data_IF_367773642932
#
_entry.id   IF_367773642932
#
_cell.length_a   1.000
_cell.length_b   1.000
_cell.length_c   1.000
_cell.angle_alpha   90.00
_cell.angle_beta   90.00
_cell.angle_gamma   90.00
#
_symmetry.space_group_name_H-M   'P 1'
#
loop_
_entity.id
_entity.type
_entity.pdbx_description
1 polymer ?
#
# COMPACT_ATOMS: atom_id res chain seq x y z
N UNK A 1 7.73 -26.96 -13.07
CA UNK A 1 8.35 -26.92 -14.15
C UNK A 1 9.21 -25.59 -15.01
N UNK A 2 8.06 -24.93 -15.06
CA UNK A 2 8.82 -23.09 -15.50
C UNK A 2 9.44 -22.42 -14.01
N UNK A 3 8.66 -22.79 -13.30
CA UNK A 3 9.24 -21.96 -11.92
C UNK A 3 10.70 -22.38 -12.02
N UNK A 4 11.08 -23.52 -11.56
CA UNK A 4 12.38 -24.48 -11.47
C UNK A 4 13.43 -23.98 -12.91
N UNK A 5 13.02 -23.56 -13.72
CA UNK A 5 13.54 -23.11 -15.47
C UNK A 5 14.24 -21.70 -15.00
N UNK A 6 13.29 -21.23 -14.28
CA UNK A 6 13.25 -20.00 -14.55
C UNK A 6 14.40 -19.29 -12.60
N UNK A 7 14.63 -20.16 -11.77
CA UNK A 7 15.10 -20.20 -11.04
C UNK A 7 16.51 -20.43 -11.24
N UNK A 8 16.56 -21.31 -12.14
CA UNK A 8 18.26 -21.85 -12.59
C UNK A 8 18.16 -20.92 -13.78
N UNK A 9 18.15 -20.09 -14.43
CA UNK A 9 18.32 -19.11 -14.74
C UNK A 9 18.64 -17.59 -14.05
N UNK A 10 18.18 -17.66 -12.92
CA UNK A 10 18.69 -16.57 -11.94
C UNK A 10 20.24 -17.08 -11.19
N UNK A 11 19.71 -18.05 -11.17
CA UNK A 11 20.86 -18.80 -10.26
C UNK A 11 22.57 -19.02 -10.82
N UNK A 12 22.00 -19.77 -12.02
CA UNK A 12 23.07 -20.23 -13.25
C UNK A 12 24.13 -18.92 -13.93
N UNK A 13 23.39 -17.64 -14.24
CA UNK A 13 24.23 -16.56 -14.56
C UNK A 13 25.20 -16.45 -13.21
N UNK A 14 26.57 -16.56 -13.34
CA UNK A 14 27.33 -16.08 -12.48
C UNK A 14 27.91 -14.76 -13.02
N UNK A 15 27.24 -13.96 -13.76
CA UNK A 15 27.27 -12.80 -14.23
C UNK A 15 27.62 -11.86 -13.03
N UNK A 16 28.29 -11.28 -12.72
CA UNK A 16 28.67 -10.24 -11.84
C UNK A 16 27.59 -9.24 -12.34
N UNK A 17 26.55 -9.13 -11.73
CA UNK A 17 25.27 -7.85 -11.70
C UNK A 17 26.40 -6.50 -11.31
N UNK A 18 26.99 -5.98 -12.66
CA UNK A 18 26.94 -4.41 -12.24
C UNK A 18 25.73 -3.69 -12.25
N UNK A 19 25.60 -3.37 -10.93
CA UNK A 19 24.48 -2.74 -10.59
C UNK A 19 25.06 -1.06 -11.37
N UNK A 20 24.49 -1.00 -12.03
CA UNK A 20 24.61 0.12 -13.16
C UNK A 20 23.73 1.01 -11.94
N UNK A 21 24.58 1.60 -11.39
CA UNK A 21 23.61 3.25 -11.10
C UNK A 21 23.46 4.28 -11.92
N UNK A 22 22.17 3.46 -12.47
CA UNK A 22 21.40 4.68 -12.84
C UNK A 22 20.96 6.07 -11.86
N UNK A 23 21.86 6.78 -11.62
CA UNK A 23 21.11 7.79 -10.97
C UNK A 23 19.61 8.16 -11.66
N UNK A 24 18.52 7.35 -10.38
CA UNK A 24 17.19 7.72 -10.28
C UNK A 24 17.47 9.04 -9.78
N UNK A 25 16.57 9.64 -10.70
CA UNK A 25 16.47 11.29 -10.52
C UNK A 25 15.04 11.50 -9.66
N UNK A 26 14.87 10.21 -8.82
CA UNK A 26 13.38 10.77 -8.07
C UNK A 26 14.22 10.12 -7.30
N UNK A 27 14.08 11.23 -5.65
CA UNK A 27 13.92 11.39 -4.50
C UNK A 27 12.74 10.22 -3.97
N UNK A 28 13.00 8.72 -3.84
CA UNK A 28 12.20 8.01 -3.18
C UNK A 28 12.99 8.28 -1.67
N UNK A 29 12.85 9.37 -1.40
CA UNK A 29 12.60 9.85 -0.01
C UNK A 29 11.72 9.03 1.04
N UNK A 30 11.58 7.85 0.99
CA UNK A 30 10.84 6.93 2.46
C UNK A 30 9.69 7.36 2.54
N UNK A 31 9.01 6.66 1.11
CA UNK A 31 7.22 6.29 2.03
C UNK A 31 7.31 5.32 1.62
N UNK A 32 8.22 4.34 2.11
CA UNK A 32 8.13 2.91 2.94
C UNK A 32 7.71 2.07 2.97
N UNK A 33 7.06 1.29 2.07
CA UNK A 33 6.53 0.12 2.29
C UNK A 33 6.30 -0.28 0.53
N UNK A 34 7.19 -1.66 0.35
CA UNK A 34 6.84 -2.55 -0.74
C UNK A 34 5.87 -3.56 -0.19
N UNK A 35 4.79 -2.81 -0.50
CA UNK A 35 3.11 -3.58 0.12
C UNK A 35 2.17 -3.80 -1.44
N UNK A 36 1.95 -5.12 -1.68
CA UNK A 36 0.90 -5.95 -2.52
C UNK A 36 0.01 -5.70 -1.74
N UNK A 37 -1.41 -5.14 -2.61
CA UNK A 37 -2.32 -6.28 -2.42
C UNK A 37 -3.01 -6.40 -3.84
N UNK A 38 -3.62 -7.57 -3.63
CA UNK A 38 -4.33 -8.22 -4.69
C UNK A 38 -5.74 -8.56 -4.12
N UNK A 39 -7.46 -8.90 -4.99
CA UNK A 39 -8.58 -9.59 -5.19
C UNK A 39 -8.67 -10.24 -5.74
N UNK A 40 -9.22 -11.59 -5.14
CA UNK A 40 -9.72 -12.65 -6.28
C UNK A 40 -10.54 -13.12 -5.87
N UNK A 41 -11.95 -13.53 -6.84
CA UNK A 41 -13.03 -14.15 -6.63
C UNK A 41 -13.11 -15.14 -7.64
N UNK A 42 -14.16 -16.23 -7.06
CA UNK A 42 -14.40 -17.11 -8.02
C UNK A 42 -15.96 -17.34 -8.46
N UNK A 43 -16.47 -18.28 -9.19
CA UNK A 43 -18.05 -18.17 -9.74
C UNK A 43 -18.73 -18.55 -9.10
N UNK A 44 -18.33 -19.10 -7.49
CA UNK A 44 -19.19 -19.73 -6.44
C UNK A 44 -19.45 -18.51 -5.24
N UNK A 45 -18.69 -17.55 -5.26
CA UNK A 45 -18.66 -16.54 -4.35
C UNK A 45 -18.01 -16.14 -3.61
N UNK A 46 -16.81 -17.13 -3.67
CA UNK A 46 -15.73 -17.03 -2.47
C UNK A 46 -14.50 -15.42 -3.34
N UNK A 47 -14.68 -14.71 -2.04
CA UNK A 47 -13.55 -14.15 -2.48
C UNK A 47 -12.28 -14.08 -1.26
N UNK A 48 -11.78 -13.28 -1.98
CA UNK A 48 -10.52 -13.22 -0.91
C UNK A 48 -9.97 -11.79 -1.32
N UNK A 49 -9.26 -10.64 -0.49
CA UNK A 49 -8.40 -9.91 -0.21
C UNK A 49 -7.34 -9.86 0.52
N UNK A 50 -6.62 -10.13 -0.09
CA UNK A 50 -5.00 -10.15 0.84
C UNK A 50 -4.11 -8.96 0.31
N UNK A 51 -3.47 -8.66 1.42
CA UNK A 51 -2.39 -7.21 1.53
C UNK A 51 -1.12 -8.42 2.11
N UNK A 52 0.05 -8.16 1.13
CA UNK A 52 1.41 -8.55 2.07
C UNK A 52 2.55 -7.15 1.66
N UNK A 53 3.22 -7.43 2.85
CA UNK A 53 4.34 -6.81 2.60
C UNK A 53 5.77 -7.36 3.47
N UNK A 54 6.92 -6.98 3.01
CA UNK A 54 7.70 -7.18 3.13
C UNK A 54 8.45 -5.51 4.31
N UNK A 55 8.27 -4.87 4.57
CA UNK A 55 8.75 -3.81 5.20
C UNK A 55 9.11 -2.46 4.13
N UNK A 56 10.20 -1.97 4.50
CA UNK A 56 11.26 -0.97 3.50
C UNK A 56 11.56 -1.92 1.99
N UNK A 57 12.50 -1.35 1.70
CA UNK A 57 13.16 -2.06 -0.16
C UNK A 57 13.69 -3.30 0.11
N UNK A 58 13.68 -4.73 -0.47
CA UNK A 58 13.59 -5.54 0.04
C UNK A 58 14.14 -6.44 1.30
N UNK A 59 12.94 -5.91 2.40
CA UNK A 59 12.71 -6.38 3.41
C UNK A 59 14.18 -6.43 4.23
N UNK A 60 14.16 -7.51 4.94
CA UNK A 60 15.55 -7.78 5.84
C UNK A 60 16.92 -7.79 5.12
N UNK A 61 16.98 -8.12 3.88
CA UNK A 61 17.84 -8.24 2.99
C UNK A 61 18.41 -9.89 3.48
N UNK A 62 17.73 -10.62 3.80
CA UNK A 62 18.30 -11.64 4.04
C UNK A 62 17.52 -13.09 3.52
N UNK A 63 18.26 -13.60 3.31
CA UNK A 63 16.91 -15.04 2.45
C UNK A 63 17.87 -16.24 2.91
N UNK A 64 16.83 -17.46 3.18
CA UNK A 64 17.30 -18.47 3.67
C UNK A 64 17.12 -19.61 2.13
N UNK A 65 19.25 -19.74 2.05
CA UNK A 65 19.23 -20.93 1.16
C UNK A 65 17.79 -21.92 1.01
N UNK A 66 17.59 -21.85 -0.35
CA UNK A 66 16.95 -23.15 -1.10
C UNK A 66 15.08 -22.54 -0.42
N UNK A 67 14.68 -21.16 -0.14
CA UNK A 67 13.77 -21.25 0.09
C UNK A 67 12.69 -19.97 -0.84
N UNK A 68 13.72 -19.16 -1.40
CA UNK A 68 13.29 -18.42 -2.54
C UNK A 68 12.29 -17.34 -1.92
N UNK A 69 12.49 -16.65 -0.96
CA UNK A 69 11.70 -15.32 -0.42
C UNK A 69 12.83 -14.76 0.31
N UNK A 70 12.58 -13.67 0.69
CA UNK A 70 13.33 -12.78 1.45
C UNK A 70 12.59 -12.22 3.04
N UNK A 71 12.98 -12.47 4.22
CA UNK A 71 12.56 -12.09 5.24
C UNK A 71 12.10 -10.62 5.13
N UNK A 72 10.51 -10.79 6.21
CA UNK A 72 10.46 -9.34 6.29
C UNK A 72 10.81 -8.45 7.11
N UNK A 73 10.62 -7.56 7.52
CA UNK A 73 10.91 -6.61 8.88
C UNK A 73 9.60 -5.58 9.24
N UNK A 74 8.88 -5.98 9.00
CA UNK A 74 7.42 -5.42 9.59
C UNK A 74 7.44 -5.27 10.87
N UNK A 75 7.82 -5.99 11.70
CA UNK A 75 7.87 -5.80 13.14
C UNK A 75 9.74 -4.68 13.47
N UNK A 76 9.95 -4.06 12.46
CA UNK A 76 10.96 -3.12 12.61
C UNK A 76 10.72 -1.95 13.36
N UNK A 77 12.08 -1.18 14.21
CA UNK A 77 11.69 0.11 14.56
C UNK A 77 10.96 1.21 14.57
N UNK A 78 10.45 1.19 12.76
CA UNK A 78 9.24 2.14 12.38
C UNK A 78 7.89 1.87 12.98
N UNK A 79 7.30 0.22 13.58
CA UNK A 79 6.31 -0.10 13.96
C UNK A 79 6.59 0.20 15.38
N UNK A 80 7.55 0.25 16.64
CA UNK A 80 7.72 0.44 17.69
C UNK A 80 8.43 -0.81 18.26
N UNK A 81 8.83 -0.95 19.49
CA UNK A 81 9.55 -1.71 20.40
C UNK A 81 8.34 -2.71 21.16
N UNK A 82 8.52 -4.21 20.66
CA UNK A 82 7.93 -4.79 20.74
C UNK A 82 8.09 -6.13 22.14
N UNK A 83 7.67 -6.38 23.13
CA UNK A 83 7.52 -7.47 24.04
C UNK A 83 7.04 -9.20 23.15
N UNK A 84 7.71 -9.88 24.07
CA UNK A 84 7.10 -11.67 23.42
C UNK A 84 5.41 -10.93 23.92
N UNK A 85 4.78 -11.62 22.74
CA UNK A 85 3.46 -11.45 22.79
C UNK A 85 2.42 -10.58 22.50
N UNK A 86 3.19 -9.45 21.96
CA UNK A 86 2.71 -8.54 21.46
C UNK A 86 1.99 -8.17 20.38
N UNK A 87 1.13 -7.86 19.98
CA UNK A 87 0.48 -7.42 18.38
C UNK A 87 1.50 -6.55 17.73
N UNK A 88 1.89 -6.78 16.43
CA UNK A 88 2.20 -5.58 15.38
C UNK A 88 1.42 -4.51 15.38
N UNK A 89 1.90 -3.56 15.40
CA UNK A 89 1.02 -2.44 14.54
C UNK A 89 1.07 -2.55 12.92
N UNK A 90 -0.19 -2.82 12.45
CA UNK A 90 0.00 -2.93 11.01
C UNK A 90 -0.87 -1.65 10.09
N UNK A 91 -0.50 -1.50 9.27
CA UNK A 91 -1.21 -0.59 8.01
C UNK A 91 -2.14 -1.04 7.25
N UNK A 92 -1.62 -2.22 6.81
CA UNK A 92 -2.35 -3.46 5.63
C UNK A 92 -3.59 -3.59 6.41
N UNK A 93 -4.59 -3.18 5.29
CA UNK A 93 -6.10 -2.94 5.64
C UNK A 93 -6.85 -3.61 5.00
N UNK A 94 -6.38 -5.18 3.79
CA UNK A 94 -7.92 -5.72 3.49
C UNK A 94 -8.95 -5.78 3.54
N UNK A 95 -10.13 -5.67 2.91
CA UNK A 95 -11.45 -5.16 3.37
C UNK A 95 -12.44 -5.82 2.64
N UNK A 96 -13.29 -6.66 3.07
CA UNK A 96 -14.61 -7.19 2.32
C UNK A 96 -15.78 -6.37 2.87
N UNK A 97 -16.29 -5.84 2.25
CA UNK A 97 -17.90 -5.33 2.94
C UNK A 97 -18.85 -6.10 2.00
N UNK A 98 -19.43 -6.68 3.34
CA UNK A 98 -20.73 -7.81 2.93
C UNK A 98 -22.22 -7.02 3.17
N UNK A 99 -22.97 -7.52 2.46
CA UNK A 99 -24.73 -7.37 2.71
C UNK A 99 -25.61 -8.27 2.85
N UNK A 100 -26.73 -8.88 3.50
CA UNK A 100 -27.03 -9.68 3.16
C UNK A 100 -26.16 -11.13 2.70
N UNK A 101 -25.47 -11.44 3.05
CA UNK A 101 -24.61 -12.97 2.61
C UNK A 101 -23.73 -12.66 1.46
N UNK A 102 -23.76 -11.10 0.54
CA UNK A 102 -22.96 -10.75 -0.32
C UNK A 102 -22.32 -9.88 -0.44
N UNK A 103 -20.69 -10.08 -0.87
CA UNK A 103 -19.92 -9.37 -0.87
C UNK A 103 -20.15 -8.14 -1.80
N UNK A 104 -20.09 -7.21 -1.64
CA UNK A 104 -20.51 -6.13 -2.13
C UNK A 104 -19.69 -5.24 -3.08
N UNK A 105 -17.84 -5.32 -1.85
CA UNK A 105 -17.15 -5.01 -2.42
C UNK A 105 -15.69 -5.70 -1.62
N UNK A 106 -14.12 -5.99 -2.47
CA UNK A 106 -13.41 -6.24 -1.93
C UNK A 106 -12.49 -5.39 -2.11
N UNK A 107 -11.45 -4.48 -1.27
CA UNK A 107 -10.42 -3.79 -1.90
C UNK A 107 -9.33 -3.87 -1.37
N UNK A 108 -8.11 -3.35 -1.22
CA UNK A 108 -6.74 -2.46 -0.48
C UNK A 108 -5.78 -2.14 -1.16
N UNK A 109 -4.75 -1.52 -0.55
CA UNK A 109 -3.84 -0.62 -1.12
C UNK A 109 -2.70 -1.03 -0.22
N UNK A 110 -1.65 -0.39 -1.30
CA UNK A 110 -0.32 -0.21 -0.97
C UNK A 110 -0.08 1.41 -0.53
N UNK A 111 1.26 1.77 -0.13
CA UNK A 111 1.31 2.58 0.99
C UNK A 111 1.76 3.23 2.32
N UNK A 112 2.26 2.13 2.51
CA UNK A 112 2.06 2.28 4.28
C UNK A 112 1.34 3.02 5.07
N UNK A 113 1.14 3.78 5.95
CA UNK A 113 0.49 4.32 6.64
C UNK A 113 -0.76 4.77 6.01
N UNK A 114 -0.53 5.50 4.91
CA UNK A 114 -1.77 6.06 3.80
C UNK A 114 -2.40 5.05 3.39
N UNK A 115 -2.93 3.83 3.69
CA UNK A 115 -3.38 2.54 3.69
C UNK A 115 -4.61 2.92 3.91
N UNK A 116 -4.47 2.92 5.12
CA UNK A 116 -6.19 2.90 6.01
C UNK A 116 -6.88 4.08 5.32
N UNK A 117 -6.35 5.43 5.32
CA UNK A 117 -6.66 6.38 5.09
C UNK A 117 -7.48 6.58 3.68
N UNK A 118 -6.98 5.95 2.60
CA UNK A 118 -7.28 5.42 1.01
C UNK A 118 -8.43 4.31 1.06
N UNK A 119 -8.42 3.31 2.07
CA UNK A 119 -9.35 2.68 1.62
C UNK A 119 -10.46 3.08 2.49
N UNK A 120 -10.55 4.11 3.54
CA UNK A 120 -11.55 4.53 4.24
C UNK A 120 -12.26 5.40 3.26
N UNK A 121 -11.89 6.24 2.44
CA UNK A 121 -12.47 7.03 2.10
C UNK A 121 -12.67 6.86 0.48
N UNK A 122 -12.02 5.68 -0.23
CA UNK A 122 -12.88 5.25 -1.30
C UNK A 122 -14.08 4.42 -0.95
N UNK A 123 -14.27 3.90 0.37
CA UNK A 123 -15.77 3.14 0.85
C UNK A 123 -16.51 4.27 1.17
N UNK A 124 -16.11 5.00 1.61
CA UNK A 124 -17.20 6.53 1.87
C UNK A 124 -17.64 7.24 0.37
N UNK A 125 -16.72 7.26 -0.18
CA UNK A 125 -17.24 7.72 -1.33
C UNK A 125 -18.31 6.87 -2.15
N UNK A 126 -17.69 5.78 -2.75
CA UNK A 126 -19.00 4.21 -2.81
C UNK A 126 -20.23 4.60 -2.51
N UNK A 127 -19.67 4.60 -1.18
CA UNK A 127 -21.17 3.84 -0.38
C UNK A 127 -21.84 5.17 0.13
N UNK A 128 -21.10 6.04 0.44
CA UNK A 128 -21.98 7.45 0.82
C UNK A 128 -22.53 8.61 0.27
N UNK A 129 -21.35 8.82 -0.47
CA UNK A 129 -21.15 9.19 -1.56
C UNK A 129 -21.56 9.00 -2.68
N UNK A 130 -22.77 7.40 -3.30
CA UNK A 130 -22.61 7.15 -4.53
C UNK A 130 -22.04 7.75 -5.94
N UNK A 131 -21.00 7.99 -5.64
CA UNK A 131 -19.95 7.54 -7.29
C UNK A 131 -19.98 6.02 -7.40
N UNK A 132 -19.42 6.02 -8.65
CA UNK A 132 -19.24 4.70 -9.25
C UNK A 132 -17.80 4.53 -8.76
N UNK A 133 -17.06 2.85 -8.66
CA UNK A 133 -16.15 2.85 -8.11
C UNK A 133 -14.67 3.41 -9.13
N UNK A 134 -14.88 3.50 -10.08
CA UNK A 134 -13.56 4.27 -10.64
C UNK A 134 -13.79 5.55 -10.00
N UNK A 135 -14.49 6.64 -10.35
CA UNK A 135 -14.58 7.59 -9.47
C UNK A 135 -13.82 7.70 -8.08
N UNK A 136 -14.26 7.18 -7.31
CA UNK A 136 -14.20 6.84 -6.08
C UNK A 136 -12.66 6.71 -5.85
N UNK A 137 -12.29 5.91 -6.80
CA UNK A 137 -10.77 5.67 -7.29
C UNK A 137 -10.01 6.60 -7.90
N UNK A 138 -10.85 7.45 -8.14
CA UNK A 138 -9.99 8.78 -9.06
C UNK A 138 -9.76 9.81 -8.04
N UNK A 139 -10.50 10.26 -7.66
CA UNK A 139 -10.46 11.13 -7.13
C UNK A 139 -9.33 11.49 -6.19
N UNK A 140 -8.90 12.88 -5.96
CA UNK A 140 -7.81 12.74 -5.18
C UNK A 140 -8.35 12.36 -4.13
N UNK A 141 -6.98 12.13 -2.83
CA UNK A 141 -7.22 11.73 -1.54
C UNK A 141 -6.51 12.49 -0.52
N UNK A 142 -6.48 12.59 1.12
CA UNK A 142 -6.13 13.52 1.95
C UNK A 142 -5.54 12.31 2.60
N UNK A 143 -4.42 13.04 3.97
CA UNK A 143 -3.72 12.32 4.69
C UNK A 143 -3.08 13.06 5.30
N UNK A 144 -3.74 12.58 6.76
CA UNK A 144 -2.81 13.37 7.61
C UNK A 144 -1.86 12.93 8.10
N UNK A 145 -0.59 13.30 7.99
CA UNK A 145 0.56 13.44 8.60
C UNK A 145 1.48 14.45 10.02
N UNK A 146 1.53 13.81 10.43
CA UNK A 146 2.07 14.85 11.71
C UNK A 146 1.04 16.09 11.99
N UNK A 147 1.34 17.24 11.77
CA UNK A 147 0.87 18.60 12.28
C UNK A 147 -0.05 19.05 10.43
N UNK A 148 0.07 18.03 9.55
CA UNK A 148 0.00 18.59 8.14
C UNK A 148 -1.17 17.67 7.70
N UNK A 149 -1.77 18.09 7.07
CA UNK A 149 -2.69 17.57 5.69
C UNK A 149 -1.95 17.33 4.49
N UNK A 150 -1.83 15.97 4.27
CA UNK A 150 -0.79 15.40 2.69
C UNK A 150 -2.35 15.79 1.72
N UNK A 151 -2.12 16.30 0.43
CA UNK A 151 -3.68 15.96 -0.23
C UNK A 151 -2.68 15.86 -1.52
N UNK A 152 -3.34 14.44 -2.34
CA UNK A 152 -2.98 13.88 -4.06
C UNK A 152 -3.14 15.36 -4.78
N UNK A 153 -2.62 15.89 -5.47
CA UNK A 153 -2.40 16.85 -6.40
C UNK A 153 -3.02 16.44 -7.55
N UNK A 154 -4.46 16.59 -7.41
CA UNK A 154 -5.09 16.64 -8.73
C UNK A 154 -6.03 17.72 -8.86
N UNK A 155 -6.29 17.86 -10.57
CA UNK A 155 -6.83 18.95 -10.43
C UNK A 155 -8.57 18.97 -10.21
N UNK A 156 -8.70 19.75 -9.78
CA UNK A 156 -9.92 20.24 -8.70
C UNK A 156 -9.82 19.96 -7.12
N UNK A 157 -8.69 19.93 -6.59
CA UNK A 157 -8.69 20.22 -5.25
C UNK A 157 -9.25 22.00 -4.67
N UNK A 158 -9.31 22.39 -5.58
CA UNK A 158 -9.37 24.14 -5.32
C UNK A 158 -10.89 24.12 -4.36
N UNK A 159 -11.89 23.23 -4.48
CA UNK A 159 -12.93 22.91 -3.57
C UNK A 159 -12.84 22.47 -2.01
N UNK A 160 -11.62 21.68 -2.10
CA UNK A 160 -11.00 21.48 -0.91
C UNK A 160 -10.86 22.33 -0.12
N UNK A 161 -10.15 23.49 -0.19
CA UNK A 161 -9.29 24.58 0.00
C UNK A 161 -10.58 25.38 1.01
N UNK A 162 -11.52 25.49 0.84
CA UNK A 162 -12.85 26.07 1.07
C UNK A 162 -13.40 25.32 2.07
N UNK A 163 -12.83 24.29 2.84
CA UNK A 163 -13.72 23.58 3.64
C UNK A 163 -12.29 23.54 4.85
N UNK A 164 -11.30 23.64 4.61
CA UNK A 164 -10.11 23.08 5.14
C UNK A 164 -9.55 24.52 5.95
N UNK A 165 -9.28 25.54 5.16
CA UNK A 165 -8.91 26.58 5.43
C UNK A 165 -8.95 27.26 6.71
N UNK A 166 -10.29 26.88 7.51
CA UNK A 166 -10.15 27.60 8.94
C UNK A 166 -10.15 26.75 9.85
N UNK A 167 -8.97 26.05 9.77
CA UNK A 167 -7.92 25.44 10.77
C UNK A 167 -6.79 25.53 10.23
N UNK A 168 -6.03 25.66 11.39
CA UNK A 168 -4.51 25.84 11.61
C UNK A 168 -3.59 24.49 10.76
N UNK A 169 -4.33 24.10 9.85
CA UNK A 169 -3.63 22.74 9.38
C UNK A 169 -2.89 23.04 7.85
N UNK A 170 -1.55 22.57 8.26
CA UNK A 170 -0.92 23.12 6.96
C UNK A 170 -1.46 22.32 5.70
N UNK A 171 -1.35 22.80 4.35
CA UNK A 171 -1.66 21.68 3.34
C UNK A 171 -0.36 21.48 2.52
N UNK A 172 0.13 20.05 2.78
CA UNK A 172 0.85 19.88 1.36
C UNK A 172 0.82 18.36 0.57
N UNK A 173 0.77 19.11 -0.76
CA UNK A 173 0.62 18.66 -1.89
C UNK A 173 1.54 17.28 -1.89
N UNK A 174 1.14 16.80 -1.97
CA UNK A 174 2.03 15.57 -3.04
C UNK A 174 1.58 14.81 -4.31
N UNK A 175 2.31 14.14 -5.11
CA UNK A 175 1.84 13.91 -6.31
C UNK A 175 1.12 12.77 -6.16
N UNK A 176 0.83 12.12 -6.89
CA UNK A 176 -0.39 11.10 -6.97
C UNK A 176 0.15 9.54 -5.81
N UNK A 177 -0.78 8.88 -5.69
CA UNK A 177 0.18 8.27 -4.97
C UNK A 177 -0.35 6.88 -4.80
#
# INVERSE_FOLDING_TARGET
EKAKELANEIFNKNEEISLATAEMPISWTSIDGHTTHLTTADKWGNVVALTQTIGPTMGSKVATKGLGFLYAVTLGGYLGKYKPGDRANSHISPTLIEKNGEILLALGAAGGSRIIPAVAQVTDRYFRQNHSLQTALKLPRVYPYNDSLWVENHIGIENLNASFVDKDFPLKYIGEI
#
